data_IF_093604345876
#
_entry.id   IF_093604345876
#
_cell.length_a   1.000
_cell.length_b   1.000
_cell.length_c   1.000
_cell.angle_alpha   90.00
_cell.angle_beta   90.00
_cell.angle_gamma   90.00
#
_symmetry.space_group_name_H-M   'P 1'
#
loop_
_entity.id
_entity.type
_entity.pdbx_description
1 polymer ?
#
# COMPACT_ATOMS: atom_id res chain seq x y z
N UNK A 1 -0.59 -15.57 2.67
CA UNK A 1 -1.68 -15.45 3.66
C UNK A 1 -1.32 -14.61 4.12
N UNK A 2 -2.68 -13.66 5.16
CA UNK A 2 -2.33 -12.48 5.60
C UNK A 2 -1.71 -12.39 7.36
N UNK A 3 -1.11 -11.50 7.94
CA UNK A 3 -1.27 -11.42 9.21
C UNK A 3 -2.19 -12.12 10.24
N UNK A 4 -3.45 -12.05 10.23
CA UNK A 4 -4.42 -12.70 10.82
C UNK A 4 -4.45 -13.73 10.20
N UNK A 5 -4.25 -14.38 9.37
CA UNK A 5 -4.32 -15.64 8.84
C UNK A 5 -3.46 -16.55 9.69
N UNK A 6 -2.19 -15.52 9.78
CA UNK A 6 -0.72 -16.32 10.85
C UNK A 6 -1.26 -16.39 12.53
N UNK A 7 -1.77 -15.22 12.34
CA UNK A 7 -2.38 -15.04 14.13
C UNK A 7 -3.03 -16.10 14.61
N UNK A 8 -3.96 -16.06 13.85
CA UNK A 8 -5.46 -17.16 13.98
C UNK A 8 -4.80 -18.70 13.72
N UNK A 9 -3.57 -19.13 13.01
CA UNK A 9 -2.95 -20.04 12.99
C UNK A 9 -1.71 -20.46 14.10
N UNK A 10 -1.36 -19.33 14.41
CA UNK A 10 -0.77 -19.50 15.74
C UNK A 10 -1.46 -19.43 17.15
N UNK A 11 -2.44 -18.97 16.88
CA UNK A 11 -3.43 -18.95 18.47
C UNK A 11 -4.02 -20.28 18.81
N UNK A 12 -4.09 -21.07 17.33
CA UNK A 12 -4.63 -22.61 17.33
C UNK A 12 -3.97 -23.52 16.79
N UNK A 13 -2.36 -23.31 17.41
CA UNK A 13 -1.42 -24.10 17.19
C UNK A 13 -1.79 -25.41 17.58
N UNK A 14 -1.78 -26.57 16.95
CA UNK A 14 -1.73 -27.79 17.25
C UNK A 14 -0.53 -28.19 18.51
N UNK A 15 -1.14 -28.03 19.64
CA UNK A 15 0.02 -28.26 20.98
C UNK A 15 -0.69 -29.80 21.21
N UNK A 16 0.43 -30.80 21.63
CA UNK A 16 -0.28 -32.00 22.30
C UNK A 16 -0.03 -31.60 23.66
N UNK A 17 -0.91 -32.22 24.12
CA UNK A 17 -1.54 -32.14 25.87
C UNK A 17 -1.62 -33.41 26.40
N UNK A 18 0.33 -33.16 26.78
CA UNK A 18 0.36 -34.25 27.96
C UNK A 18 0.52 -33.91 29.12
N UNK A 19 -0.96 -33.75 30.27
CA UNK A 19 -1.13 -33.38 31.72
C UNK A 19 -2.11 -32.34 31.37
N UNK A 20 -1.70 -30.95 32.72
CA UNK A 20 -2.82 -30.01 33.06
C UNK A 20 -2.39 -29.46 31.68
N UNK A 21 -0.97 -29.06 31.61
CA UNK A 21 -0.88 -27.95 30.48
C UNK A 21 -0.83 -28.11 29.15
N UNK A 22 -0.96 -27.75 27.70
CA UNK A 22 -0.39 -27.68 26.94
C UNK A 22 1.09 -28.31 26.34
N UNK A 23 1.46 -28.84 25.15
CA UNK A 23 3.13 -28.51 25.09
C UNK A 23 3.90 -27.63 24.99
N UNK A 24 5.03 -27.11 25.21
CA UNK A 24 5.11 -25.19 25.19
C UNK A 24 6.46 -25.86 23.52
N UNK A 25 6.61 -27.19 23.29
CA UNK A 25 7.85 -27.09 22.28
C UNK A 25 7.72 -27.01 20.91
N UNK A 26 6.32 -26.34 20.11
CA UNK A 26 5.87 -25.90 19.06
C UNK A 26 6.20 -24.02 18.96
N UNK A 27 5.61 -23.88 20.37
CA UNK A 27 5.57 -22.43 20.67
C UNK A 27 7.19 -22.19 20.89
N UNK A 28 8.23 -22.48 21.84
CA UNK A 28 9.46 -22.13 21.81
C UNK A 28 9.87 -22.45 20.85
N UNK A 29 9.78 -23.00 19.84
CA UNK A 29 11.03 -22.88 18.33
C UNK A 29 10.40 -22.27 17.24
N UNK A 30 8.98 -21.36 17.14
CA UNK A 30 8.82 -20.23 16.52
C UNK A 30 9.18 -19.15 16.90
N UNK A 31 8.60 -18.94 18.73
CA UNK A 31 10.20 -17.60 19.79
C UNK A 31 11.43 -17.81 19.06
N UNK A 32 12.09 -18.57 19.21
CA UNK A 32 13.50 -19.19 18.43
C UNK A 32 13.62 -18.81 17.56
N UNK A 33 12.83 -19.05 16.12
CA UNK A 33 13.17 -18.35 14.55
C UNK A 33 12.98 -17.12 14.86
N UNK A 34 12.17 -16.47 15.41
CA UNK A 34 11.85 -15.42 15.54
C UNK A 34 12.63 -14.16 15.85
N UNK A 35 13.35 -14.71 17.06
CA UNK A 35 14.55 -14.08 18.09
C UNK A 35 15.49 -14.70 16.83
N UNK A 36 16.00 -15.08 15.93
CA UNK A 36 16.81 -15.22 15.26
C UNK A 36 16.86 -14.37 14.08
N UNK A 37 15.62 -13.97 13.23
CA UNK A 37 15.56 -13.25 12.77
C UNK A 37 15.45 -11.64 13.06
N UNK A 38 15.11 -11.90 14.46
CA UNK A 38 15.35 -10.28 15.30
C UNK A 38 16.78 -10.00 15.40
N UNK A 39 17.45 -10.82 15.80
CA UNK A 39 18.95 -10.70 15.99
C UNK A 39 19.66 -10.37 14.52
N UNK A 40 19.05 -10.52 13.34
CA UNK A 40 19.49 -9.95 12.35
C UNK A 40 20.59 -11.76 12.38
N UNK A 41 21.01 -12.81 12.68
CA UNK A 41 21.14 -13.96 12.54
C UNK A 41 20.88 -15.00 11.06
N UNK A 42 19.51 -14.64 10.73
CA UNK A 42 18.88 -15.10 9.61
C UNK A 42 18.44 -13.94 8.92
N UNK A 43 19.03 -13.81 7.82
CA UNK A 43 19.07 -12.91 6.51
C UNK A 43 18.10 -13.43 5.96
N UNK A 44 17.82 -15.13 5.50
CA UNK A 44 16.96 -15.47 4.58
C UNK A 44 16.25 -16.42 4.91
N UNK A 45 15.58 -17.19 4.19
CA UNK A 45 14.20 -17.90 4.82
C UNK A 45 14.61 -19.66 4.60
N UNK A 46 15.84 -19.34 5.45
CA UNK A 46 16.68 -20.80 5.74
C UNK A 46 17.08 -21.23 7.11
N UNK A 47 16.41 -22.10 7.98
CA UNK A 47 17.14 -22.40 9.51
C UNK A 47 17.52 -23.66 9.04
N UNK A 48 18.57 -23.62 9.60
CA UNK A 48 19.35 -24.88 9.52
C UNK A 48 18.99 -25.53 11.07
N UNK A 49 19.56 -26.97 11.43
CA UNK A 49 18.85 -27.30 12.89
C UNK A 49 20.56 -27.41 13.21
N UNK A 50 20.86 -26.26 13.65
CA UNK A 50 22.16 -26.08 14.05
C UNK A 50 22.43 -25.91 15.72
N UNK A 51 23.00 -25.34 16.22
CA UNK A 51 23.61 -24.79 17.69
C UNK A 51 22.83 -23.62 17.70
N UNK A 52 22.97 -23.29 16.85
CA UNK A 52 22.50 -21.64 17.25
C UNK A 52 20.58 -21.63 17.16
N UNK A 53 19.98 -22.34 16.36
CA UNK A 53 18.60 -22.88 16.59
C UNK A 53 18.83 -23.23 17.88
N UNK A 54 19.19 -24.32 18.14
CA UNK A 54 19.29 -25.03 19.52
C UNK A 54 19.31 -24.54 20.75
N UNK A 55 20.44 -23.60 21.01
CA UNK A 55 20.91 -22.29 21.93
C UNK A 55 19.44 -21.42 21.64
N UNK A 56 19.09 -21.26 20.92
CA UNK A 56 17.74 -20.07 21.06
C UNK A 56 16.45 -20.80 21.56
N UNK A 57 16.20 -22.01 21.18
CA UNK A 57 14.96 -22.89 21.10
C UNK A 57 15.56 -23.39 22.71
N UNK A 58 16.79 -23.87 23.29
CA UNK A 58 16.79 -23.71 24.65
C UNK A 58 16.28 -22.94 25.91
N UNK A 59 16.75 -21.68 25.32
CA UNK A 59 16.39 -20.73 26.18
C UNK A 59 15.34 -19.94 26.14
N UNK A 60 14.39 -20.28 25.27
CA UNK A 60 12.89 -20.10 25.10
C UNK A 60 12.10 -21.56 25.53
N UNK A 61 12.52 -22.26 25.44
CA UNK A 61 11.91 -23.89 25.89
C UNK A 61 11.89 -23.88 27.60
N UNK A 62 13.32 -23.71 28.33
CA UNK A 62 13.33 -23.23 29.51
C UNK A 62 12.07 -22.26 30.31
N UNK A 63 11.91 -21.13 29.06
CA UNK A 63 11.19 -20.47 30.11
C UNK A 63 9.69 -20.54 29.84
N UNK A 64 9.31 -21.58 29.38
CA UNK A 64 8.10 -22.13 28.85
C UNK A 64 7.81 -23.37 29.87
N UNK A 65 8.91 -24.07 30.05
CA UNK A 65 8.62 -25.90 30.42
C UNK A 65 8.04 -25.58 31.73
N UNK A 66 7.15 -27.16 31.72
CA UNK A 66 7.15 -27.34 33.48
C UNK A 66 8.09 -28.44 33.35
N UNK A 67 8.09 -28.46 34.68
CA UNK A 67 9.20 -30.04 34.80
C UNK A 67 8.83 -30.91 34.67
N UNK A 68 7.58 -31.68 34.18
CA UNK A 68 8.29 -32.72 33.39
C UNK A 68 8.12 -32.93 31.59
N UNK A 69 8.20 -31.72 31.30
CA UNK A 69 8.90 -31.23 29.97
C UNK A 69 9.94 -31.36 29.98
N UNK A 70 10.36 -32.26 28.59
CA UNK A 70 12.07 -32.55 28.37
C UNK A 70 12.51 -31.94 27.11
N UNK A 71 13.79 -31.04 26.95
CA UNK A 71 13.86 -30.31 25.96
C UNK A 71 14.37 -31.20 24.92
N UNK A 72 13.94 -31.39 23.89
CA UNK A 72 13.44 -32.27 22.59
C UNK A 72 13.54 -31.18 21.01
N UNK A 73 14.52 -30.41 20.98
CA UNK A 73 14.19 -29.60 19.59
C UNK A 73 13.72 -29.93 18.21
N UNK A 74 14.49 -31.88 18.25
CA UNK A 74 14.60 -31.98 16.81
C UNK A 74 12.41 -32.19 16.93
N UNK A 75 12.16 -32.47 17.88
CA UNK A 75 10.84 -32.54 17.94
C UNK A 75 9.75 -31.72 16.80
N UNK A 76 9.44 -30.18 17.72
CA UNK A 76 8.81 -29.32 17.12
C UNK A 76 9.84 -29.04 15.62
N UNK A 77 10.75 -28.81 15.64
CA UNK A 77 11.28 -28.76 14.32
C UNK A 77 10.60 -29.69 13.38
N UNK A 78 10.45 -30.72 13.38
CA UNK A 78 9.94 -32.00 12.55
C UNK A 78 8.32 -31.74 12.15
N UNK A 79 7.90 -31.36 13.37
CA UNK A 79 6.35 -31.27 13.69
C UNK A 79 5.30 -30.01 12.93
N UNK A 80 6.05 -29.07 12.89
CA UNK A 80 5.61 -27.91 12.74
C UNK A 80 5.14 -28.01 11.16
N UNK A 81 5.81 -28.96 10.36
CA UNK A 81 5.35 -29.40 9.30
C UNK A 81 3.88 -29.12 8.95
N UNK A 82 3.39 -29.45 9.95
CA UNK A 82 1.39 -30.04 10.12
C UNK A 82 0.94 -28.75 10.08
N UNK A 83 1.28 -27.65 10.30
CA UNK A 83 1.18 -26.04 10.37
C UNK A 83 0.56 -25.51 9.24
N UNK A 84 0.96 -26.16 8.25
CA UNK A 84 0.95 -25.58 6.47
C UNK A 84 1.74 -24.14 6.57
N UNK A 85 2.55 -23.80 7.28
CA UNK A 85 3.27 -22.59 7.27
C UNK A 85 5.09 -22.89 7.43
N UNK A 86 5.35 -24.40 7.68
CA UNK A 86 6.89 -24.41 7.91
C UNK A 86 6.81 -25.50 7.34
N UNK A 87 8.06 -25.63 6.51
CA UNK A 87 8.74 -26.83 5.60
C UNK A 87 9.47 -26.78 5.18
N UNK A 88 10.02 -28.17 5.29
CA UNK A 88 11.13 -28.69 4.96
C UNK A 88 12.36 -29.23 3.42
N UNK A 89 13.38 -29.02 3.64
CA UNK A 89 14.10 -29.21 2.11
C UNK A 89 14.49 -30.30 2.63
N UNK A 90 14.31 -31.44 1.62
CA UNK A 90 14.87 -32.64 1.79
C UNK A 90 15.95 -33.16 1.20
N UNK A 91 16.98 -33.49 1.87
CA UNK A 91 18.23 -33.73 1.39
C UNK A 91 17.98 -34.74 0.04
N UNK A 92 18.83 -34.43 -0.94
CA UNK A 92 19.03 -35.73 -1.84
C UNK A 92 19.08 -36.78 -1.47
N UNK A 93 18.14 -37.68 -2.37
CA UNK A 93 17.90 -39.21 -2.31
C UNK A 93 17.23 -39.57 -0.72
N UNK A 94 16.42 -38.56 0.14
CA UNK A 94 15.88 -38.82 1.29
C UNK A 94 14.70 -38.50 1.12
N UNK A 95 13.20 -37.98 -0.22
CA UNK A 95 12.36 -38.17 -0.30
C UNK A 95 11.22 -39.46 0.27
N UNK A 96 11.41 -40.23 -0.07
CA UNK A 96 10.70 -41.38 -0.38
C UNK A 96 10.94 -42.28 0.96
N UNK A 97 12.22 -41.89 1.86
CA UNK A 97 12.20 -42.35 3.82
C UNK A 97 11.48 -41.55 4.20
N UNK A 98 11.72 -39.59 4.42
CA UNK A 98 11.22 -38.72 4.82
C UNK A 98 9.56 -38.75 4.89
N UNK A 99 9.08 -39.17 3.27
CA UNK A 99 7.85 -39.37 3.51
C UNK A 99 7.17 -40.56 4.58
N UNK A 100 8.03 -41.85 4.79
CA UNK A 100 7.24 -42.88 5.56
C UNK A 100 7.34 -42.33 7.16
N UNK A 101 8.14 -41.23 7.72
CA UNK A 101 8.33 -40.45 8.90
C UNK A 101 7.64 -40.27 9.14
N UNK A 102 6.72 -40.55 10.09
CA UNK A 102 5.70 -40.36 10.97
C UNK A 102 5.86 -39.39 12.81
N UNK A 103 7.56 -39.09 12.53
CA UNK A 103 7.66 -38.18 13.55
C UNK A 103 9.49 -38.66 13.68
N UNK A 104 9.94 -37.37 13.89
CA UNK A 104 11.87 -37.39 13.98
C UNK A 104 12.45 -38.16 15.88
N UNK A 105 12.61 -39.46 15.87
CA UNK A 105 12.88 -39.90 17.23
C UNK A 105 13.88 -39.23 17.85
N UNK A 106 15.12 -38.34 16.86
CA UNK A 106 16.21 -38.05 17.45
C UNK A 106 16.57 -37.07 16.37
N UNK A 107 17.87 -36.68 16.99
CA UNK A 107 18.36 -35.37 16.11
C UNK A 107 18.93 -36.19 14.68
N UNK A 108 19.55 -37.16 15.02
CA UNK A 108 20.23 -37.98 13.65
C UNK A 108 19.44 -37.89 12.42
N UNK A 109 18.05 -38.47 12.67
CA UNK A 109 16.63 -38.28 12.04
C UNK A 109 16.65 -37.11 11.20
N UNK A 110 16.62 -36.19 11.52
CA UNK A 110 16.77 -34.78 11.17
C UNK A 110 17.61 -34.28 10.00
N UNK A 111 19.18 -34.80 10.73
CA UNK A 111 20.56 -34.49 10.33
C UNK A 111 20.41 -35.34 8.97
N UNK A 112 19.64 -36.65 9.01
CA UNK A 112 20.08 -37.51 7.60
C UNK A 112 19.00 -36.88 6.61
N UNK A 113 17.68 -36.41 6.90
CA UNK A 113 16.20 -36.16 5.73
C UNK A 113 16.81 -35.04 5.62
N UNK A 114 16.57 -33.98 6.17
CA UNK A 114 16.11 -32.56 6.22
C UNK A 114 17.65 -31.72 6.14
N UNK A 115 17.27 -31.07 4.96
CA UNK A 115 18.80 -29.87 4.73
C UNK A 115 18.30 -28.74 5.49
N UNK A 116 17.41 -27.75 5.39
CA UNK A 116 17.01 -27.36 6.59
C UNK A 116 15.79 -26.98 6.27
N UNK A 117 14.73 -26.30 7.45
CA UNK A 117 13.16 -25.47 7.56
C UNK A 117 13.34 -24.09 6.81
N UNK A 118 12.42 -23.84 5.90
CA UNK A 118 11.63 -22.69 5.93
C UNK A 118 9.98 -22.30 5.46
N UNK A 119 9.70 -20.90 5.83
CA UNK A 119 8.54 -20.97 6.42
C UNK A 119 7.72 -20.59 4.82
N UNK A 120 6.92 -20.03 5.47
CA UNK A 120 5.69 -19.47 3.80
C UNK A 120 6.32 -17.93 3.88
N UNK A 121 6.84 -17.72 2.48
CA UNK A 121 7.61 -16.54 2.48
C UNK A 121 7.22 -14.98 2.96
N UNK A 122 5.40 -15.24 3.06
CA UNK A 122 4.60 -14.00 4.04
C UNK A 122 4.90 -13.86 5.34
N UNK A 123 5.37 -14.82 5.55
CA UNK A 123 5.39 -15.31 6.85
C UNK A 123 6.63 -15.22 7.36
N UNK A 124 7.60 -15.17 6.44
CA UNK A 124 9.58 -14.79 7.02
C UNK A 124 9.34 -13.35 7.07
N UNK A 125 8.57 -12.58 5.46
CA UNK A 125 8.70 -10.92 5.77
C UNK A 125 8.14 -10.78 7.03
N UNK A 126 6.65 -10.90 7.45
CA UNK A 126 6.17 -10.90 8.11
C UNK A 126 7.30 -10.40 9.94
N UNK A 127 8.47 -11.81 9.95
CA UNK A 127 8.96 -11.83 10.85
C UNK A 127 9.93 -10.74 11.21
N UNK A 128 10.22 -10.04 10.25
CA UNK A 128 11.40 -8.93 9.57
C UNK A 128 11.13 -8.03 10.34
N UNK A 129 9.17 -7.62 10.42
CA UNK A 129 8.93 -6.98 11.10
C UNK A 129 8.63 -6.85 12.82
N UNK A 130 9.10 -6.04 13.45
CA UNK A 130 8.91 -5.84 15.64
C UNK A 130 7.52 -6.04 15.46
N UNK A 131 6.70 -5.35 15.19
CA UNK A 131 5.21 -5.18 15.72
C UNK A 131 4.36 -6.70 15.24
N UNK A 132 4.91 -7.28 14.15
CA UNK A 132 4.14 -8.05 13.69
C UNK A 132 4.51 -9.42 14.41
N UNK A 133 6.25 -9.63 14.90
CA UNK A 133 6.81 -10.47 15.63
C UNK A 133 5.71 -10.47 16.40
N UNK A 134 6.16 -9.22 17.83
CA UNK A 134 5.17 -9.00 18.80
C UNK A 134 3.93 -10.13 19.11
N UNK A 135 2.90 -9.24 17.89
CA UNK A 135 1.23 -10.11 17.52
C UNK A 135 1.28 -11.65 17.72
N UNK A 136 2.37 -12.03 16.60
CA UNK A 136 2.98 -13.30 16.64
C UNK A 136 3.21 -14.17 17.76
N UNK A 137 4.02 -13.43 18.86
CA UNK A 137 4.90 -13.88 20.16
C UNK A 137 3.13 -14.09 20.43
N UNK A 138 2.57 -13.18 20.83
CA UNK A 138 0.92 -12.73 21.97
C UNK A 138 0.66 -13.87 21.15
N UNK A 139 -0.12 -14.28 19.90
CA UNK A 139 -0.74 -15.34 19.59
C UNK A 139 -0.22 -16.42 19.90
N UNK A 140 0.91 -17.03 19.71
CA UNK A 140 1.50 -18.01 20.37
C UNK A 140 1.72 -18.26 21.42
N UNK A 141 1.50 -17.41 22.23
CA UNK A 141 1.33 -17.26 23.95
C UNK A 141 -0.62 -17.36 24.24
N UNK A 142 -1.29 -16.75 23.46
CA UNK A 142 -2.77 -17.42 23.26
C UNK A 142 -2.99 -18.65 23.09
N UNK A 143 -2.09 -19.50 22.69
CA UNK A 143 -2.22 -20.90 21.94
C UNK A 143 -2.09 -21.61 23.51
N UNK A 144 -1.40 -20.79 24.58
CA UNK A 144 -1.00 -22.00 25.61
C UNK A 144 -1.99 -21.52 26.71
N UNK A 145 -2.32 -20.06 27.04
CA UNK A 145 -3.38 -19.77 28.44
C UNK A 145 -4.39 -18.78 27.72
N UNK A 146 -5.64 -18.57 28.43
CA UNK A 146 -7.02 -17.80 27.81
C UNK A 146 -6.69 -16.55 28.68
N UNK A 147 -5.38 -16.71 29.95
CA UNK A 147 -5.39 -15.34 30.65
C UNK A 147 -4.11 -14.21 30.77
N UNK A 148 -3.13 -14.78 29.79
CA UNK A 148 -2.13 -14.03 28.78
C UNK A 148 -2.61 -12.80 28.34
N UNK A 149 -4.06 -13.33 27.75
CA UNK A 149 -4.63 -12.35 26.79
C UNK A 149 -5.31 -10.80 26.66
N UNK A 150 -5.84 -11.09 28.39
CA UNK A 150 -5.95 -9.69 28.52
C UNK A 150 -5.00 -8.42 29.19
N UNK A 151 -3.89 -8.61 29.70
CA UNK A 151 -2.76 -8.08 29.86
C UNK A 151 -1.86 -7.88 29.10
N UNK A 152 -1.79 -8.15 27.66
CA UNK A 152 -1.35 -7.71 26.36
C UNK A 152 -1.75 -6.64 25.41
N UNK A 153 -3.52 -6.76 25.42
CA UNK A 153 -3.67 -6.16 24.54
C UNK A 153 -4.11 -4.83 25.19
N UNK A 154 -3.90 -4.31 26.03
CA UNK A 154 -3.98 -2.94 26.63
C UNK A 154 -3.37 -1.90 25.65
N UNK A 155 -3.61 -1.27 24.79
CA UNK A 155 -2.67 0.01 24.51
C UNK A 155 -2.84 0.83 26.07
N UNK A 156 -1.97 1.71 26.32
CA UNK A 156 -2.27 2.90 26.97
C UNK A 156 -3.20 3.55 26.12
N UNK A 157 -3.85 3.70 27.40
CA UNK A 157 -5.99 4.51 27.19
C UNK A 157 -5.41 4.87 25.89
N UNK A 158 -6.56 4.81 24.81
CA UNK A 158 -7.01 5.43 23.56
C UNK A 158 -6.61 4.86 22.30
N UNK A 159 -5.41 4.83 22.23
CA UNK A 159 -4.72 3.84 21.06
C UNK A 159 -5.45 3.05 20.60
N UNK A 160 -5.07 3.32 19.09
CA UNK A 160 -5.77 2.27 17.78
C UNK A 160 -4.97 0.91 17.63
N UNK A 161 -5.49 -0.34 17.88
CA UNK A 161 -5.03 -1.49 17.74
C UNK A 161 -4.76 -1.83 16.29
N UNK A 162 -3.72 -3.31 16.47
CA UNK A 162 -3.38 -3.80 15.10
C UNK A 162 -4.32 -4.44 14.19
N UNK A 163 -5.45 -4.97 15.25
CA UNK A 163 -6.50 -5.49 14.57
C UNK A 163 -8.03 -4.52 14.12
N UNK A 164 -7.88 -3.52 14.95
CA UNK A 164 -8.82 -2.18 14.44
C UNK A 164 -8.24 -1.72 13.12
N UNK A 165 -6.80 -1.60 12.98
CA UNK A 165 -6.68 -0.76 11.99
C UNK A 165 -6.34 -1.87 10.66
N UNK A 166 -6.29 -3.15 10.91
CA UNK A 166 -6.76 -4.27 9.73
C UNK A 166 -8.02 -4.30 9.55
N UNK A 167 -9.15 -4.40 10.49
CA UNK A 167 -10.58 -4.07 9.92
C UNK A 167 -10.85 -3.14 8.62
N UNK A 168 -10.19 -2.12 9.44
CA UNK A 168 -10.26 -0.39 8.52
C UNK A 168 -9.60 -0.85 7.66
N UNK A 169 -8.71 -1.25 7.38
CA UNK A 169 -7.77 -1.54 6.17
C UNK A 169 -8.60 -2.63 5.13
N UNK A 170 -9.26 -3.32 5.26
CA UNK A 170 -10.16 -4.38 4.75
C UNK A 170 -11.26 -3.89 4.03
N UNK A 171 -12.12 -3.31 5.04
CA UNK A 171 -13.62 -2.67 4.80
C UNK A 171 -13.10 -0.86 3.59
N UNK A 172 -11.77 -0.57 3.67
CA UNK A 172 -11.27 0.84 2.64
C UNK A 172 -10.80 -0.03 1.26
N UNK A 173 -10.44 -1.02 1.50
CA UNK A 173 -10.42 -1.84 0.33
C UNK A 173 -11.15 -2.52 -0.82
N UNK A 174 -12.36 -2.86 -0.24
CA UNK A 174 -13.44 -3.29 -0.14
C UNK A 174 -14.17 -2.13 -1.35
N UNK A 175 -14.15 -0.96 -0.50
CA UNK A 175 -14.85 0.57 -1.03
C UNK A 175 -13.98 0.56 -1.87
N UNK A 176 -12.86 0.65 -2.18
CA UNK A 176 -11.65 1.14 -3.30
C UNK A 176 -12.33 0.61 -4.61
N UNK A 177 -11.83 -1.33 -4.48
CA UNK A 177 -12.39 -1.86 -5.73
C UNK A 177 -14.10 -1.82 -6.07
N UNK A 178 -14.65 -1.52 -5.25
CA UNK A 178 -16.54 -0.74 -5.93
C UNK A 178 -16.16 0.05 -6.29
N UNK A 179 -15.29 1.08 -6.03
CA UNK A 179 -15.31 2.80 -6.71
C UNK A 179 -14.06 2.84 -7.66
N UNK A 180 -13.53 1.90 -7.88
CA UNK A 180 -12.53 1.56 -9.47
C UNK A 180 -13.26 1.13 -10.56
N UNK A 181 -14.57 -0.50 -10.15
CA UNK A 181 -15.00 -0.59 -11.01
C UNK A 181 -16.61 0.26 -11.43
N UNK A 182 -16.94 2.05 -10.83
CA UNK A 182 -17.60 2.22 -11.00
C UNK A 182 -19.18 1.75 -10.28
N UNK A 183 -18.99 0.83 -8.99
CA UNK A 183 -19.97 0.18 -8.74
C UNK A 183 -20.70 1.54 -7.60
N UNK A 184 -21.62 1.55 -7.01
CA UNK A 184 -22.43 1.91 -5.92
C UNK A 184 -21.68 1.18 -4.44
N UNK A 185 -21.97 2.51 -3.56
CA UNK A 185 -21.44 2.26 -2.44
C UNK A 185 -21.26 3.61 -1.65
N UNK A 186 -21.63 3.61 -0.15
CA UNK A 186 -21.84 4.51 0.94
C UNK A 186 -20.71 4.38 1.91
N UNK A 187 -19.75 5.68 1.86
CA UNK A 187 -19.02 5.45 2.85
C UNK A 187 -19.48 5.56 4.65
N UNK A 188 -20.32 6.32 4.34
CA UNK A 188 -21.65 6.10 5.86
C UNK A 188 -21.47 5.19 6.40
N UNK A 189 -22.40 4.06 5.03
CA UNK A 189 -22.66 3.00 5.42
C UNK A 189 -21.97 1.84 6.52
N UNK A 190 -20.65 2.05 5.11
CA UNK A 190 -19.15 1.53 5.85
C UNK A 190 -18.75 1.28 7.13
N UNK A 191 -18.55 3.05 7.54
CA UNK A 191 -18.57 3.27 8.46
C UNK A 191 -19.08 3.08 9.88
N UNK A 192 -20.75 2.80 9.62
CA UNK A 192 -21.18 2.53 10.57
C UNK A 192 -20.86 0.66 10.76
N UNK A 193 -20.77 -0.04 9.89
CA UNK A 193 -21.18 -1.57 9.95
C UNK A 193 -19.52 -1.81 10.63
N UNK A 194 -18.61 -1.08 10.69
CA UNK A 194 -17.36 -1.22 10.89
C UNK A 194 -17.23 -0.49 12.49
N UNK A 195 -18.29 0.06 13.26
CA UNK A 195 -18.43 0.67 14.64
C UNK A 195 -18.45 -0.51 15.41
N UNK A 196 -19.04 -1.81 15.10
CA UNK A 196 -19.35 -2.54 16.58
C UNK A 196 -17.97 -4.10 16.44
N UNK A 197 -17.13 -3.75 15.32
CA UNK A 197 -15.23 -4.41 15.38
C UNK A 197 -14.54 -3.44 15.85
N UNK A 198 -14.57 -1.98 16.08
CA UNK A 198 -13.67 -1.50 16.23
C UNK A 198 -13.93 -0.40 17.69
N UNK A 199 -14.46 -1.71 18.55
CA UNK A 199 -14.15 -1.11 19.91
C UNK A 199 -15.64 0.06 20.01
N UNK A 200 -16.22 -0.09 19.47
CA UNK A 200 -17.30 1.12 19.19
C UNK A 200 -16.98 2.53 19.24
N UNK A 201 -15.56 2.75 18.40
CA UNK A 201 -15.13 4.24 17.96
C UNK A 201 -16.15 5.07 17.10
N UNK A 202 -16.32 6.27 16.91
CA UNK A 202 -17.18 7.34 16.46
C UNK A 202 -16.78 7.31 15.02
N UNK A 203 -18.06 7.56 14.85
CA UNK A 203 -18.07 7.60 13.00
C UNK A 203 -16.68 8.83 12.52
N UNK A 204 -15.95 9.73 13.05
CA UNK A 204 -15.41 11.26 12.87
C UNK A 204 -13.81 10.12 13.23
N UNK A 205 -14.01 9.72 13.71
CA UNK A 205 -12.42 8.65 14.35
C UNK A 205 -12.28 7.09 13.17
N UNK A 206 -13.40 6.65 12.45
CA UNK A 206 -13.08 6.01 11.49
C UNK A 206 -12.98 7.20 10.39
N UNK A 207 -13.49 7.70 9.61
CA UNK A 207 -13.41 8.58 9.16
C UNK A 207 -11.92 9.28 8.80
N UNK A 208 -11.19 9.84 9.76
CA UNK A 208 -10.19 10.38 9.98
C UNK A 208 -9.29 9.09 9.82
N UNK A 209 -9.50 7.72 10.04
CA UNK A 209 -8.41 6.97 9.70
C UNK A 209 -8.67 6.34 8.59
N UNK A 210 -9.43 6.19 7.63
CA UNK A 210 -9.60 6.43 6.63
C UNK A 210 -8.84 7.03 5.49
N UNK A 211 -8.80 8.39 6.17
CA UNK A 211 -8.44 9.21 5.63
C UNK A 211 -6.30 8.97 6.13
N UNK A 212 -6.00 8.56 7.11
CA UNK A 212 -4.96 7.85 6.83
C UNK A 212 -4.89 6.96 6.05
N UNK A 213 -5.32 5.74 5.45
CA UNK A 213 -5.13 4.92 4.89
C UNK A 213 -4.96 5.27 3.37
N UNK A 214 -6.15 6.57 3.37
CA UNK A 214 -5.53 7.14 2.19
C UNK A 214 -4.52 8.04 1.57
N UNK A 215 -3.13 8.47 2.66
CA UNK A 215 -1.93 9.17 2.84
C UNK A 215 -1.24 8.04 2.48
N UNK A 216 -1.28 7.06 3.22
CA UNK A 216 -0.46 5.65 3.04
C UNK A 216 -0.64 5.24 1.36
N UNK A 217 -1.56 4.95 0.85
CA UNK A 217 -1.98 4.71 -0.44
C UNK A 217 -1.33 5.78 -1.15
N UNK A 218 -1.69 7.20 -1.07
CA UNK A 218 -1.00 8.09 -1.77
C UNK A 218 0.84 7.97 -1.73
N UNK A 219 1.35 7.91 -0.66
CA UNK A 219 2.56 7.29 -0.38
C UNK A 219 3.56 6.29 -1.45
N UNK A 220 2.23 5.46 -1.40
CA UNK A 220 3.17 4.03 -2.29
C UNK A 220 2.27 4.55 -4.05
N UNK A 221 2.12 5.88 -4.20
CA UNK A 221 1.59 6.19 -5.76
C UNK A 221 0.61 5.42 -6.04
N UNK A 222 -0.29 4.87 -5.06
CA UNK A 222 -1.56 3.97 -5.44
C UNK A 222 -2.77 5.11 -5.20
N UNK A 223 -4.04 4.39 -6.33
CA UNK A 223 -5.24 5.16 -6.37
C UNK A 223 -6.12 5.70 -4.99
N UNK A 224 -6.39 5.82 -4.12
CA UNK A 224 -7.33 6.17 -2.97
C UNK A 224 -8.92 6.73 -3.61
N UNK A 225 -9.79 6.58 -2.46
CA UNK A 225 -11.00 7.11 -2.93
C UNK A 225 -11.54 8.30 -2.32
N UNK A 226 -11.78 8.90 -3.56
CA UNK A 226 -12.00 10.42 -2.87
C UNK A 226 -13.10 10.73 -1.94
N UNK A 227 -12.57 12.14 -1.39
CA UNK A 227 -13.78 13.03 -0.15
C UNK A 227 -12.85 11.80 0.70
N UNK A 228 -11.86 10.95 1.34
CA UNK A 228 -11.17 10.63 2.32
C UNK A 228 -9.78 11.46 2.09
N UNK A 229 -10.33 12.98 2.18
CA UNK A 229 -8.43 13.76 1.94
C UNK A 229 -7.58 13.38 2.82
N UNK A 230 -6.40 12.64 1.86
CA UNK A 230 -5.50 12.55 2.45
C UNK A 230 -4.83 12.97 3.93
N UNK A 231 -4.32 12.23 5.32
CA UNK A 231 -4.02 12.51 6.11
C UNK A 231 -2.60 11.94 6.84
N UNK A 232 -1.68 12.47 6.84
CA UNK A 232 -0.46 12.08 7.00
C UNK A 232 0.18 11.59 8.40
N UNK A 233 -0.57 12.57 9.02
CA UNK A 233 -0.36 12.37 10.51
C UNK A 233 -1.38 10.83 10.99
N UNK A 234 -0.21 9.57 10.58
CA UNK A 234 -0.42 8.24 11.06
C UNK A 234 0.31 7.68 11.69
N UNK A 235 -0.30 6.41 12.04
CA UNK A 235 0.86 5.63 13.31
C UNK A 235 1.40 4.42 12.12
N UNK A 236 2.99 4.25 12.17
CA UNK A 236 3.88 3.96 11.66
C UNK A 236 2.86 2.17 11.53
N UNK A 237 2.35 1.90 12.52
CA UNK A 237 1.64 0.66 12.27
C UNK A 237 0.63 0.65 11.24
N UNK A 238 -0.41 1.51 10.66
CA UNK A 238 -1.53 1.80 10.24
C UNK A 238 -0.90 1.18 8.86
N UNK A 239 0.63 1.88 8.99
CA UNK A 239 1.10 1.81 7.33
C UNK A 239 1.73 0.63 7.15
N UNK A 240 2.26 -0.15 8.00
CA UNK A 240 2.36 -1.71 7.81
C UNK A 240 1.19 -2.56 7.61
N UNK A 241 0.25 -2.33 8.61
CA UNK A 241 -0.96 -3.14 7.75
C UNK A 241 -1.34 -3.08 6.76
N UNK A 242 -1.47 -1.68 5.53
CA UNK A 242 -1.64 -1.38 4.80
C UNK A 242 -0.58 -2.71 3.82
N UNK A 243 1.02 -2.26 3.71
CA UNK A 243 1.87 -2.74 3.39
C UNK A 243 1.74 -4.31 3.56
N UNK A 244 1.21 -4.79 4.57
CA UNK A 244 0.77 -6.27 4.33
C UNK A 244 0.01 -6.91 3.52
N UNK A 245 -1.40 -6.16 4.22
CA UNK A 245 -2.28 -6.18 2.68
C UNK A 245 -2.29 -6.49 1.52
N UNK A 246 -1.06 -5.05 0.87
CA UNK A 246 -1.00 -4.89 -0.31
C UNK A 246 -0.29 -6.37 -0.77
N UNK A 247 0.52 -7.11 -0.12
CA UNK A 247 1.51 -8.13 -0.54
C UNK A 247 0.80 -9.26 -0.08
N UNK A 248 -0.50 -9.47 0.65
CA UNK A 248 -0.98 -10.40 0.00
C UNK A 248 -2.32 -10.57 -0.70
N UNK A 249 -2.21 -9.13 -1.15
CA UNK A 249 -3.33 -9.39 -2.17
C UNK A 249 -2.76 -8.77 -3.56
N UNK A 250 -1.49 -8.64 -3.87
CA UNK A 250 -0.99 -8.28 -5.25
C UNK A 250 -1.97 -8.51 -6.31
N UNK A 251 -2.86 -9.60 -6.64
CA UNK A 251 -3.49 -9.17 -7.97
C UNK A 251 -4.85 -7.76 -7.86
N UNK A 252 -5.06 -7.73 -6.24
CA UNK A 252 -5.93 -6.55 -6.20
C UNK A 252 -5.10 -5.17 -6.68
N UNK A 253 -3.76 -5.43 -5.97
CA UNK A 253 -2.84 -3.77 -6.46
C UNK A 253 -3.11 -4.38 -8.45
N UNK A 254 -2.97 -5.17 -8.75
CA UNK A 254 -2.66 -5.25 -10.30
C UNK A 254 -3.92 -4.54 -11.38
N UNK A 255 -5.25 -5.70 -10.26
CA UNK A 255 -6.48 -5.02 -10.75
C UNK A 255 -6.84 -3.53 -10.79
N UNK A 256 -6.05 -2.82 -9.50
CA UNK A 256 -6.47 -1.59 -9.30
C UNK A 256 -5.85 -0.29 -9.96
N UNK A 257 -4.72 -0.95 -10.54
CA UNK A 257 -3.88 -0.22 -11.17
C UNK A 257 -4.67 -0.47 -12.85
N UNK A 258 -5.12 -1.25 -13.04
CA UNK A 258 -5.45 -1.66 -14.64
C UNK A 258 -6.91 -1.09 -14.65
N UNK A 259 -7.21 -0.92 -13.51
CA UNK A 259 -8.89 -0.19 -14.03
C UNK A 259 -8.54 1.74 -13.73
N UNK A 260 -7.61 1.73 -12.93
CA UNK A 260 -7.28 3.11 -12.56
C UNK A 260 -7.13 3.54 -14.49
N UNK A 261 -6.22 2.93 -14.91
CA UNK A 261 -5.54 2.99 -16.59
C UNK A 261 -6.90 2.69 -17.40
N UNK A 262 -7.46 2.55 -17.39
CA UNK A 262 -8.81 2.21 -18.25
C UNK A 262 -9.42 3.74 -18.09
N UNK A 263 -9.37 4.03 -19.69
CA UNK A 263 -10.21 5.00 -20.10
C UNK A 263 -11.77 4.56 -20.54
N UNK A 264 -12.30 4.85 -19.85
CA UNK A 264 -14.04 4.50 -20.16
C UNK A 264 -14.41 4.97 -21.32
N UNK A 265 -15.43 4.43 -21.94
CA UNK A 265 -15.73 4.54 -23.28
C UNK A 265 -16.73 5.97 -23.06
N UNK A 266 -16.86 7.22 -24.26
CA UNK A 266 -17.44 8.56 -24.48
C UNK A 266 -18.41 8.70 -23.52
N UNK A 267 -17.92 9.73 -22.31
CA UNK A 267 -18.67 9.52 -21.38
C UNK A 267 -19.74 10.99 -21.78
N UNK A 268 -20.96 10.70 -20.93
CA UNK A 268 -21.92 11.92 -20.55
C UNK A 268 -21.45 13.31 -20.00
N UNK A 269 -20.09 13.52 -20.00
CA UNK A 269 -19.78 14.92 -18.96
C UNK A 269 -19.52 15.89 -20.45
N UNK A 270 -19.67 16.17 -22.12
CA UNK A 270 -19.37 16.78 -22.77
C UNK A 270 -20.57 18.11 -22.66
N UNK A 271 -21.62 17.80 -21.82
CA UNK A 271 -22.45 18.52 -21.58
C UNK A 271 -22.05 19.71 -20.47
N UNK A 272 -20.96 19.50 -19.83
CA UNK A 272 -21.10 20.22 -18.43
C UNK A 272 -20.14 21.64 -19.05
N UNK A 273 -20.55 22.55 -17.78
CA UNK A 273 -20.03 24.11 -17.93
C UNK A 273 -18.56 24.31 -17.31
N UNK A 274 -18.28 25.26 -17.37
CA UNK A 274 -16.81 25.39 -17.16
C UNK A 274 -17.12 25.73 -15.48
N UNK A 275 -18.22 26.33 -14.81
CA UNK A 275 -18.03 26.18 -13.14
C UNK A 275 -19.03 25.14 -12.56
N UNK A 276 -19.35 24.01 -13.73
CA UNK A 276 -19.50 23.05 -12.54
C UNK A 276 -18.27 21.88 -12.01
N UNK A 277 -17.39 22.06 -13.22
CA UNK A 277 -16.08 21.46 -13.34
C UNK A 277 -14.88 22.12 -12.69
N UNK A 278 -14.68 23.06 -12.49
CA UNK A 278 -13.76 23.90 -11.81
C UNK A 278 -14.00 24.02 -10.79
N UNK A 279 -12.51 23.32 -9.93
CA UNK A 279 -12.35 23.61 -8.34
C UNK A 279 -11.34 24.71 -8.56
N UNK A 280 -11.86 25.68 -7.21
CA UNK A 280 -11.29 27.20 -7.23
C UNK A 280 -10.27 27.04 -6.00
N UNK A 281 -10.18 25.50 -5.08
CA UNK A 281 -9.17 25.06 -4.14
C UNK A 281 -8.35 24.15 -4.42
N UNK A 282 -6.86 24.37 -4.94
CA UNK A 282 -6.13 23.61 -4.95
C UNK A 282 -5.67 22.79 -4.23
N UNK A 283 -5.25 21.74 -4.20
CA UNK A 283 -4.67 21.34 -3.06
C UNK A 283 -3.79 21.53 -1.96
N UNK A 284 -3.72 21.17 -0.46
CA UNK A 284 -2.81 22.36 -0.17
C UNK A 284 -1.31 21.56 -0.22
N UNK A 285 -0.24 22.28 0.06
CA UNK A 285 1.11 21.57 -0.08
C UNK A 285 1.46 21.31 1.13
N UNK A 286 1.42 19.92 0.80
CA UNK A 286 1.61 18.63 1.85
C UNK A 286 2.89 19.18 2.35
N UNK A 287 3.08 19.16 3.44
CA UNK A 287 4.70 19.23 3.78
C UNK A 287 5.20 18.00 3.73
N UNK A 288 6.73 17.82 3.56
CA UNK A 288 7.49 16.94 2.57
C UNK A 288 7.51 15.64 3.92
N UNK A 289 6.82 15.06 4.26
CA UNK A 289 7.31 13.83 5.26
C UNK A 289 8.63 12.89 4.96
N UNK A 290 9.63 12.95 5.99
CA UNK A 290 11.09 12.64 5.69
C UNK A 290 11.21 11.14 5.09
N UNK A 291 11.42 11.47 3.82
CA UNK A 291 11.19 9.64 2.99
C UNK A 291 12.49 9.08 4.10
N UNK A 292 11.51 7.77 4.35
CA UNK A 292 12.50 6.77 4.89
C UNK A 292 13.06 5.94 3.75
N UNK A 293 14.91 5.76 4.08
CA UNK A 293 15.48 5.26 2.96
C UNK A 293 14.97 4.73 2.19
N UNK A 294 14.69 4.05 1.10
CA UNK A 294 13.92 2.99 0.46
C UNK A 294 14.34 1.42 1.20
N UNK A 295 13.31 0.95 2.02
CA UNK A 295 13.94 -0.15 2.46
C UNK A 295 13.57 -1.08 1.04
N UNK A 296 14.50 -2.14 0.59
CA UNK A 296 14.44 -2.59 -0.77
C UNK A 296 13.27 -3.99 -0.90
N UNK A 297 12.36 -3.40 -0.25
CA UNK A 297 11.11 -4.28 0.18
C UNK A 297 9.66 -4.43 -0.79
N UNK A 298 9.79 -3.05 -1.51
CA UNK A 298 8.57 -2.94 -2.80
C UNK A 298 9.04 -3.42 -4.09
N UNK A 299 8.61 -3.93 -4.96
CA UNK A 299 8.90 -4.06 -6.27
C UNK A 299 8.46 -2.42 -6.25
N UNK A 300 9.22 -1.50 -6.95
CA UNK A 300 8.91 -0.61 -6.93
C UNK A 300 7.91 -0.43 -8.27
N UNK A 301 6.59 0.43 -8.05
CA UNK A 301 5.75 0.13 -9.12
C UNK A 301 6.44 1.12 -9.96
N UNK A 302 6.54 0.67 -11.48
CA UNK A 302 7.39 1.87 -12.16
C UNK A 302 6.09 2.60 -13.01
N UNK A 303 6.19 3.64 -11.82
CA UNK A 303 5.25 5.61 -11.89
C UNK A 303 5.40 5.42 -14.04
N UNK A 304 6.84 5.55 -13.76
CA UNK A 304 7.17 6.12 -15.21
C UNK A 304 6.63 5.36 -16.36
N UNK A 305 6.27 4.05 -16.45
CA UNK A 305 5.75 3.32 -17.46
C UNK A 305 4.63 3.38 -17.23
N UNK A 306 3.78 4.06 -16.34
CA UNK A 306 2.48 3.90 -15.51
C UNK A 306 1.96 5.22 -16.45
N UNK A 307 2.59 6.67 -16.50
CA UNK A 307 2.28 7.81 -17.00
C UNK A 307 2.28 7.44 -18.66
N UNK A 308 3.10 6.88 -18.80
CA UNK A 308 3.47 6.66 -20.68
C UNK A 308 2.32 5.73 -21.06
N UNK A 309 1.66 4.94 -20.64
CA UNK A 309 0.22 4.02 -20.82
C UNK A 309 -0.49 4.57 -20.92
N UNK A 310 -0.67 5.32 -20.36
CA UNK A 310 -2.39 6.08 -20.79
C UNK A 310 -2.18 7.21 -21.67
N UNK A 311 -1.03 6.93 -22.68
CA UNK A 311 -1.29 8.14 -24.07
C UNK A 311 -2.98 8.50 -24.00
N UNK A 312 -4.00 7.68 -24.12
CA UNK A 312 -5.53 8.04 -24.18
C UNK A 312 -5.88 8.85 -23.39
N UNK A 313 -5.72 8.89 -22.38
CA UNK A 313 -6.13 9.57 -20.93
C UNK A 313 -5.69 11.09 -21.08
N UNK A 314 -4.37 11.41 -21.28
CA UNK A 314 -3.85 12.66 -21.63
C UNK A 314 -4.44 13.13 -22.81
N UNK A 315 -4.79 12.51 -24.16
CA UNK A 315 -5.37 12.99 -25.25
C UNK A 315 -6.76 13.84 -24.94
N UNK A 316 -7.62 13.01 -24.26
CA UNK A 316 -8.76 13.16 -23.56
C UNK A 316 -8.91 14.74 -22.48
N UNK A 317 -8.15 14.37 -22.01
CA UNK A 317 -8.37 15.72 -20.60
C UNK A 317 -7.84 16.72 -21.67
N UNK A 318 -6.51 16.52 -22.33
CA UNK A 318 -6.42 17.50 -23.54
C UNK A 318 -7.62 18.33 -24.31
N UNK A 319 -8.51 17.59 -24.95
CA UNK A 319 -9.63 17.88 -25.56
C UNK A 319 -10.43 17.98 -24.72
N UNK A 320 -10.66 18.04 -23.78
CA UNK A 320 -11.61 18.46 -22.51
C UNK A 320 -11.42 19.61 -22.17
N UNK A 321 -10.15 20.19 -21.49
CA UNK A 321 -10.00 20.88 -21.19
C UNK A 321 -9.34 22.39 -22.81
N UNK A 322 -9.40 21.86 -23.59
CA UNK A 322 -9.26 22.72 -25.07
C UNK A 322 -11.10 23.33 -25.14
N UNK A 323 -12.12 22.47 -24.39
CA UNK A 323 -13.52 22.85 -25.17
C UNK A 323 -14.11 23.58 -23.53
N UNK A 324 -13.21 23.62 -22.46
CA UNK A 324 -13.39 23.88 -21.18
C UNK A 324 -13.00 25.46 -21.87
N UNK A 325 -11.81 25.80 -21.82
CA UNK A 325 -11.61 26.95 -22.20
C UNK A 325 -12.64 27.70 -23.59
N UNK A 326 -12.50 27.41 -24.80
CA UNK A 326 -13.50 27.70 -25.76
C UNK A 326 -14.87 28.42 -24.89
N UNK A 327 -15.28 27.54 -23.69
CA UNK A 327 -16.15 27.60 -22.79
C UNK A 327 -15.95 29.60 -22.38
N UNK A 328 -15.21 29.59 -21.66
CA UNK A 328 -14.51 30.00 -20.55
C UNK A 328 -14.71 31.64 -21.43
N UNK A 329 -13.89 31.11 -22.71
CA UNK A 329 -13.59 32.76 -23.38
C UNK A 329 -15.18 32.89 -23.98
N UNK A 330 -15.42 32.28 -24.59
CA UNK A 330 -17.30 32.77 -25.18
C UNK A 330 -17.61 33.38 -24.28
N UNK A 331 -18.10 32.77 -22.62
CA UNK A 331 -18.63 32.96 -21.74
C UNK A 331 -18.30 34.36 -20.80
N UNK A 332 -16.65 34.82 -21.16
CA UNK A 332 -16.50 36.46 -21.26
C UNK A 332 -16.45 37.39 -22.04
N UNK A 333 -17.57 36.70 -23.01
CA UNK A 333 -17.95 37.59 -24.36
C UNK A 333 -16.49 37.85 -25.11
N UNK A 334 -15.78 36.87 -25.69
CA UNK A 334 -14.81 36.76 -26.09
C UNK A 334 -14.36 35.39 -27.04
N UNK A 335 -15.59 35.37 -28.06
CA UNK A 335 -16.01 34.07 -29.24
C UNK A 335 -14.85 34.24 -30.25
N UNK A 336 -14.35 35.44 -30.63
CA UNK A 336 -13.33 35.75 -31.52
C UNK A 336 -11.76 35.12 -30.76
N UNK A 337 -11.38 35.23 -29.72
CA UNK A 337 -10.32 34.05 -29.12
C UNK A 337 -10.44 32.78 -28.65
N UNK A 338 -11.98 32.48 -28.41
CA UNK A 338 -12.20 31.12 -28.28
C UNK A 338 -12.42 30.37 -29.80
N UNK A 339 -12.33 30.65 -30.82
CA UNK A 339 -12.21 30.58 -31.97
C UNK A 339 -10.37 30.10 -32.39
N UNK A 340 -9.80 31.22 -31.75
CA UNK A 340 -8.26 30.93 -32.07
C UNK A 340 -7.29 29.93 -30.73
N UNK A 341 -8.15 29.40 -30.32
CA UNK A 341 -7.71 28.47 -28.89
C UNK A 341 -6.98 27.20 -29.51
N UNK A 342 -6.10 26.72 -29.49
CA UNK A 342 -5.06 25.63 -30.29
C UNK A 342 -4.61 24.46 -29.33
N UNK A 343 -5.21 23.38 -30.17
CA UNK A 343 -4.06 22.08 -29.34
C UNK A 343 -2.58 21.83 -29.78
N UNK A 344 -1.89 22.96 -29.46
CA UNK A 344 -0.53 23.19 -29.46
C UNK A 344 0.46 21.64 -29.84
N UNK A 345 -0.10 21.05 -28.38
CA UNK A 345 0.91 19.44 -28.46
C UNK A 345 0.14 18.72 -29.96
N UNK A 346 -0.59 18.78 -30.31
CA UNK A 346 -1.15 17.65 -31.54
C UNK A 346 -0.96 18.46 -32.87
N UNK A 347 -1.08 19.82 -33.06
CA UNK A 347 -0.74 20.54 -34.31
C UNK A 347 0.43 20.88 -34.41
N UNK A 348 1.79 20.86 -33.65
CA UNK A 348 3.08 21.43 -33.73
C UNK A 348 4.16 20.03 -32.72
N UNK A 349 3.81 19.78 -32.24
CA UNK A 349 4.22 18.37 -31.66
C UNK A 349 4.62 18.43 -30.12
N UNK A 350 5.09 17.55 -29.46
CA UNK A 350 5.39 17.46 -28.46
C UNK A 350 6.67 18.05 -27.35
N UNK A 351 6.83 18.99 -28.16
CA UNK A 351 8.50 19.95 -27.91
C UNK A 351 8.50 21.10 -27.29
N UNK A 352 7.16 21.78 -27.52
CA UNK A 352 6.93 23.23 -27.38
C UNK A 352 7.00 23.18 -25.74
N UNK A 353 6.77 22.49 -24.69
CA UNK A 353 6.72 22.43 -23.29
C UNK A 353 5.25 22.57 -22.64
N UNK A 354 4.35 22.80 -23.59
CA UNK A 354 2.69 23.35 -23.09
C UNK A 354 2.09 22.26 -24.35
N UNK A 355 0.84 22.34 -23.56
CA UNK A 355 -0.32 21.34 -24.75
C UNK A 355 -1.28 22.22 -25.64
N UNK A 356 -1.66 23.25 -24.69
CA UNK A 356 -3.08 24.41 -25.52
C UNK A 356 -2.26 25.42 -25.44
N UNK A 357 -3.14 26.43 -26.31
CA UNK A 357 -2.53 27.53 -26.64
C UNK A 357 -4.16 28.57 -26.25
N UNK A 358 -3.97 29.18 -25.13
CA UNK A 358 -5.11 30.43 -24.87
C UNK A 358 -5.16 31.63 -24.59
N UNK A 359 -6.19 32.40 -23.89
CA UNK A 359 -5.86 33.59 -23.92
C UNK A 359 -6.67 33.93 -22.30
N UNK A 360 -6.52 35.66 -22.09
CA UNK A 360 -6.20 36.06 -21.08
C UNK A 360 -7.77 37.67 -22.00
N UNK A 361 -9.39 37.13 -21.12
CA UNK A 361 -9.99 37.47 -21.37
C UNK A 361 -10.37 39.10 -21.43
N UNK A 362 -8.80 39.72 -20.38
CA UNK A 362 -9.21 41.61 -20.19
C UNK A 362 -8.15 41.78 -20.94
N UNK A 363 -7.07 41.20 -21.79
CA UNK A 363 -5.61 42.12 -22.29
C UNK A 363 -5.00 41.14 -23.64
N UNK A 364 -5.87 40.43 -24.14
CA UNK A 364 -5.22 39.49 -25.28
C UNK A 364 -3.95 38.86 -25.29
N UNK A 365 -3.68 38.98 -23.82
CA UNK A 365 -2.33 37.91 -23.46
C UNK A 365 -2.09 36.10 -23.64
N UNK A 366 -1.69 35.77 -24.15
CA UNK A 366 -1.66 34.16 -24.86
C UNK A 366 -1.61 33.37 -23.25
N UNK A 367 -2.22 32.66 -22.96
CA UNK A 367 -1.67 31.63 -21.92
C UNK A 367 -1.38 29.71 -22.92
N UNK A 368 -0.44 29.68 -21.88
CA UNK A 368 0.13 28.14 -21.82
C UNK A 368 -0.06 27.28 -21.22
N UNK A 369 -1.26 26.39 -21.43
CA UNK A 369 -1.66 25.79 -20.61
C UNK A 369 -0.89 23.95 -20.58
N UNK A 370 -0.46 23.32 -19.64
CA UNK A 370 -0.31 22.00 -19.35
C UNK A 370 -0.80 21.64 -18.77
N UNK A 371 -1.28 20.21 -19.41
CA UNK A 371 -2.91 19.54 -18.70
C UNK A 371 -2.56 17.80 -18.22
N UNK A 372 -2.11 17.74 -17.27
CA UNK A 372 -2.10 16.59 -16.50
C UNK A 372 -3.68 15.97 -15.97
N UNK A 373 -3.65 14.72 -16.55
CA UNK A 373 -4.93 13.93 -15.69
C UNK A 373 -4.58 12.40 -14.86
N UNK A 374 -6.16 12.38 -14.06
CA UNK A 374 -5.80 11.37 -13.54
C UNK A 374 -7.27 10.61 -13.45
N UNK A 375 -7.56 9.49 -13.31
CA UNK A 375 -9.27 8.78 -12.42
C UNK A 375 -8.84 8.75 -10.92
N UNK A 376 -8.18 9.15 -10.41
CA UNK A 376 -7.88 9.11 -8.96
C UNK A 376 -8.30 10.54 -8.65
N UNK A 377 -7.96 11.36 -7.08
CA UNK A 377 -8.56 11.98 -6.82
C UNK A 377 -7.13 13.18 -7.00
N UNK A 378 -7.28 14.93 -6.28
CA UNK A 378 -6.61 15.78 -6.61
C UNK A 378 -5.05 15.85 -6.13
N UNK A 379 -4.94 14.95 -5.21
CA UNK A 379 -3.71 14.87 -4.67
C UNK A 379 -2.93 13.78 -5.15
N UNK A 380 -3.24 12.92 -6.39
CA UNK A 380 -2.47 11.69 -6.80
C UNK A 380 -0.86 12.52 -7.73
N UNK A 381 0.34 12.20 -7.62
CA UNK A 381 0.94 12.63 -7.52
C UNK A 381 0.97 12.20 -9.57
N UNK A 382 1.53 13.39 -10.34
CA UNK A 382 2.39 13.53 -11.40
C UNK A 382 3.53 13.90 -12.01
N UNK A 383 3.71 13.52 -13.13
CA UNK A 383 5.01 13.64 -13.97
C UNK A 383 5.21 15.05 -14.38
N UNK A 384 6.03 15.49 -14.54
CA UNK A 384 6.40 16.96 -15.16
C UNK A 384 8.14 16.57 -15.58
N UNK A 385 7.91 17.11 -17.33
CA UNK A 385 9.03 17.18 -17.85
C UNK A 385 10.43 17.73 -17.77
N UNK A 386 11.56 18.10 -17.70
CA UNK A 386 12.49 19.11 -17.61
C UNK A 386 12.32 20.56 -18.59
N UNK A 387 11.30 19.81 -20.26
CA UNK A 387 10.81 21.01 -20.54
C UNK A 387 9.62 21.70 -20.69
N UNK A 388 8.66 21.14 -19.90
CA UNK A 388 7.66 21.59 -19.15
C UNK A 388 7.92 22.21 -18.05
N UNK A 389 8.56 22.13 -17.55
CA UNK A 389 9.90 22.80 -15.97
C UNK A 389 10.08 24.11 -16.53
N UNK A 390 11.33 23.85 -17.16
CA UNK A 390 12.22 24.73 -18.06
C UNK A 390 11.27 26.07 -18.40
N UNK A 391 10.13 25.59 -19.17
CA UNK A 391 8.65 26.68 -20.38
C UNK A 391 8.06 26.92 -18.83
N UNK A 392 7.44 26.36 -18.13
CA UNK A 392 7.22 26.95 -16.83
C UNK A 392 7.78 28.37 -15.93
N UNK A 393 9.27 27.83 -16.23
CA UNK A 393 9.74 29.24 -15.61
C UNK A 393 10.32 30.55 -16.07
N UNK A 394 10.19 30.24 -17.48
CA UNK A 394 10.47 31.08 -18.84
C UNK A 394 9.46 31.86 -19.23
N UNK A 395 8.40 31.26 -18.60
CA UNK A 395 6.90 31.74 -18.98
C UNK A 395 5.66 32.09 -17.87
N UNK A 396 6.34 32.17 -16.52
CA UNK A 396 5.95 31.95 -15.65
C UNK A 396 4.15 32.75 -15.79
N UNK A 397 4.12 34.24 -16.40
CA UNK A 397 2.93 34.78 -16.07
C UNK A 397 1.95 34.47 -17.15
N UNK A 398 2.49 33.62 -17.93
CA UNK A 398 1.24 33.33 -18.83
C UNK A 398 1.16 31.41 -18.76
N UNK A 399 2.10 30.96 -18.03
CA UNK A 399 2.21 29.45 -17.92
C UNK A 399 1.13 28.86 -17.04
N UNK A 400 -0.19 28.33 -17.15
CA UNK A 400 -0.96 27.57 -16.41
C UNK A 400 -0.47 25.79 -16.65
N UNK A 401 -0.62 25.25 -15.44
CA UNK A 401 -1.05 23.83 -15.38
C UNK A 401 -2.19 23.71 -14.54
N UNK A 402 -2.71 23.13 -15.78
CA UNK A 402 -4.78 22.09 -15.51
C UNK A 402 -4.20 20.89 -14.78
N UNK A 403 -4.68 20.47 -13.50
CA UNK A 403 -4.89 19.57 -13.13
C UNK A 403 -6.26 18.87 -13.00
N UNK A 404 -6.36 17.50 -14.15
CA UNK A 404 -7.94 17.35 -13.84
C UNK A 404 -7.70 15.66 -13.37
N UNK A 405 -8.56 15.72 -12.47
CA UNK A 405 -8.90 14.77 -11.94
C UNK A 405 -10.43 14.36 -11.31
N UNK A 406 -10.41 12.68 -10.72
CA UNK A 406 -11.82 11.71 -11.35
C UNK A 406 -12.11 11.95 -12.53
N UNK A 407 -11.42 12.08 -13.83
CA UNK A 407 -11.94 12.16 -14.73
C UNK A 407 -12.99 11.65 -15.41
N UNK A 408 -13.10 10.49 -15.50
CA UNK A 408 -13.84 8.93 -15.84
C UNK A 408 -15.21 9.39 -15.25
N UNK A 409 -15.12 9.39 -14.13
CA UNK A 409 -16.16 9.50 -13.53
C UNK A 409 -17.07 10.81 -13.04
N UNK A 410 -16.79 11.63 -12.67
CA UNK A 410 -17.24 12.97 -12.00
C UNK A 410 -15.70 14.13 -12.19
N UNK A 411 -15.31 14.63 -13.12
CA UNK A 411 -14.34 15.30 -13.55
C UNK A 411 -14.49 16.67 -13.48
N UNK A 412 -13.25 17.08 -12.63
CA UNK A 412 -13.12 18.54 -12.31
C UNK A 412 -11.00 18.74 -12.09
N UNK A 413 -11.09 20.20 -12.15
CA UNK A 413 -9.92 20.53 -12.61
C UNK A 413 -9.78 21.77 -11.39
N UNK A 414 -8.46 21.95 -11.30
CA UNK A 414 -7.78 23.22 -10.83
C UNK A 414 -7.00 23.77 -11.74
N UNK A 415 -6.09 25.24 -11.35
CA UNK A 415 -5.18 25.48 -12.37
C UNK A 415 -4.28 26.12 -11.11
N UNK A 416 -3.30 25.32 -11.22
CA UNK A 416 -1.66 26.11 -10.74
C UNK A 416 -1.13 27.26 -11.68
N UNK A 417 -1.13 28.79 -11.24
CA UNK A 417 -0.39 29.98 -11.98
C UNK A 417 0.79 30.12 -11.61
N UNK A 418 1.90 30.14 -12.91
CA UNK A 418 3.24 30.76 -12.29
C UNK A 418 4.28 29.04 -12.78
N UNK A 419 5.14 29.31 -12.47
CA UNK A 419 6.27 28.17 -12.28
C UNK A 419 5.85 27.01 -11.61
N UNK A 420 5.89 25.74 -11.94
CA UNK A 420 5.20 24.45 -11.27
C UNK A 420 5.80 24.71 -10.03
N UNK A 421 7.00 24.83 -9.77
CA UNK A 421 7.73 24.82 -8.32
C UNK A 421 7.08 25.88 -7.42
N UNK A 422 7.03 26.27 -7.54
CA UNK A 422 5.63 27.62 -6.59
C UNK A 422 4.97 26.45 -6.13
N UNK A 423 4.38 25.29 -6.58
CA UNK A 423 3.14 25.18 -6.04
C UNK A 423 3.20 23.66 -5.29
N UNK A 424 4.08 23.04 -6.16
CA UNK A 424 4.33 21.39 -6.32
C UNK A 424 6.11 21.37 -5.50
N UNK A 425 6.29 20.11 -4.99
CA UNK A 425 7.76 19.63 -4.83
C UNK A 425 7.91 18.52 -5.77
N UNK A 426 8.97 18.74 -6.72
CA UNK A 426 9.88 17.98 -7.64
C UNK A 426 10.26 16.80 -6.78
N UNK A 427 10.48 15.74 -6.72
CA UNK A 427 10.76 14.77 -6.87
C UNK A 427 12.15 14.33 -8.08
N UNK A 428 13.17 13.91 -7.92
CA UNK A 428 14.29 13.87 -9.16
C UNK A 428 13.84 11.98 -9.47
N UNK A 429 13.78 11.78 -10.63
CA UNK A 429 13.07 10.28 -10.76
C UNK A 429 14.02 9.94 -11.77
N UNK A 430 13.85 10.40 -13.19
CA UNK A 430 14.33 9.57 -14.35
C UNK A 430 15.88 10.77 -14.40
N UNK A 431 17.40 10.50 -14.84
CA UNK A 431 18.95 11.40 -15.17
C UNK A 431 19.00 11.22 -16.58
N UNK A 432 18.97 12.11 -17.34
CA UNK A 432 19.67 12.09 -18.86
C UNK A 432 20.88 12.16 -18.59
N UNK A 433 21.94 10.71 -18.51
CA UNK A 433 23.33 10.78 -19.44
C UNK A 433 23.43 11.46 -20.45
N UNK A 434 24.66 12.16 -20.74
CA UNK A 434 25.30 13.02 -21.84
C UNK A 434 26.73 12.75 -21.50
N UNK A 435 27.78 12.49 -22.62
CA UNK A 435 29.34 11.68 -23.00
C UNK A 435 30.22 13.74 -23.02
#
# INVERSE_FOLDING_TARGET
MSLLDYEKRFSTLRLNSGGANKSPHKVAMLQAVMDLVESGEVTSNRFDFDEKLKRQFTERFQALASPSDRNNPHLPFFHLRSEGFWHHKIRPGQQEPYQQLTTATSQGVIDAHIDYAYLDDELFELLGNQIARELLKSALMTSLDEKSIRDLLQPQRGGWDWLECEFLVNDYVAMLEKHLVGASYSKAAHRRALQPRLNNRTDGSIEYKHQNVSAVLLELGLPYIPGYKPAFNYQQQLKQVVLSYLAGHQKVVDDVNQVADKVADEPEYYNRGWDSVFDPEPPERIPHVAESKPSYLAKHIDFSERERRNRQLGERAEEFVLRMERQRLTAQGRPDLAAEVEWSSKERGDGLGFDIRSFDSTGDQERFLEVKATNSGKYLPFFISENERAFSNDYSDAFRLYRVYEFTTAPRFFILAGAIEQHVHLLPQNYRARF
#
